data_IF_675032909465
#
_entry.id   IF_675032909465
#
_cell.length_a   1.000
_cell.length_b   1.000
_cell.length_c   1.000
_cell.angle_alpha   90.00
_cell.angle_beta   90.00
_cell.angle_gamma   90.00
#
_symmetry.space_group_name_H-M   'P 1'
#
loop_
_entity.id
_entity.type
_entity.pdbx_description
1 polymer ?
#
# COMPACT_ATOMS: atom_id res chain seq x y z
N UNK A 1 -20.03 -42.23 -49.85
CA UNK A 1 -18.78 -41.70 -49.74
C UNK A 1 -19.63 -40.60 -48.32
N UNK A 2 -19.11 -41.31 -47.17
CA UNK A 2 -19.68 -40.80 -46.06
C UNK A 2 -18.61 -39.77 -45.27
N UNK A 3 -18.97 -38.05 -45.43
CA UNK A 3 -18.32 -37.59 -45.25
C UNK A 3 -18.11 -37.59 -43.35
N UNK A 4 -17.13 -37.72 -42.76
CA UNK A 4 -17.28 -37.39 -41.13
C UNK A 4 -16.70 -36.12 -40.68
N UNK A 5 -17.79 -35.42 -40.14
CA UNK A 5 -17.32 -34.10 -39.89
C UNK A 5 -16.55 -34.41 -37.92
N UNK A 6 -15.52 -33.64 -38.72
CA UNK A 6 -14.56 -33.34 -37.01
C UNK A 6 -15.42 -32.49 -36.54
N UNK A 7 -16.01 -33.08 -35.23
CA UNK A 7 -16.19 -32.43 -34.22
C UNK A 7 -15.23 -31.52 -33.48
N UNK A 8 -15.50 -30.07 -33.63
CA UNK A 8 -14.17 -29.28 -32.29
C UNK A 8 -14.44 -29.93 -31.63
N UNK A 9 -13.39 -29.80 -30.51
CA UNK A 9 -13.30 -29.98 -29.14
C UNK A 9 -13.06 -28.47 -28.71
N UNK A 10 -13.96 -28.10 -27.63
CA UNK A 10 -14.24 -27.21 -27.10
C UNK A 10 -12.86 -27.39 -26.07
N UNK A 11 -11.78 -26.47 -26.30
CA UNK A 11 -10.94 -26.20 -24.97
C UNK A 11 -11.10 -25.32 -24.43
N UNK A 12 -12.09 -25.56 -23.58
CA UNK A 12 -12.26 -24.88 -21.73
C UNK A 12 -10.56 -24.72 -21.48
N UNK A 13 -10.42 -23.92 -21.24
CA UNK A 13 -9.12 -23.27 -20.47
C UNK A 13 -9.48 -24.10 -19.24
N UNK A 14 -8.54 -24.88 -18.74
CA UNK A 14 -8.42 -25.43 -17.39
C UNK A 14 -7.85 -24.02 -16.56
N UNK A 15 -8.96 -23.04 -15.97
CA UNK A 15 -8.81 -22.02 -15.21
C UNK A 15 -7.83 -22.84 -13.91
N UNK A 16 -6.68 -22.74 -13.60
CA UNK A 16 -5.68 -23.18 -12.44
C UNK A 16 -6.55 -22.70 -11.54
N UNK A 17 -7.09 -23.40 -10.90
CA UNK A 17 -8.31 -23.11 -9.40
C UNK A 17 -6.76 -22.39 -8.37
N UNK A 18 -5.72 -22.07 -8.46
CA UNK A 18 -4.70 -21.84 -7.33
C UNK A 18 -3.90 -20.85 -8.05
N UNK A 19 -3.99 -19.58 -7.61
CA UNK A 19 -2.46 -18.31 -7.88
C UNK A 19 -1.57 -18.92 -7.12
N UNK A 20 -0.40 -18.86 -8.10
CA UNK A 20 0.54 -19.35 -7.78
C UNK A 20 1.38 -18.20 -7.76
N UNK A 21 2.22 -17.51 -6.61
CA UNK A 21 3.12 -16.69 -6.62
C UNK A 21 2.73 -15.24 -7.20
N UNK A 22 1.10 -15.00 -6.95
CA UNK A 22 1.06 -13.51 -7.06
C UNK A 22 0.02 -13.47 -5.74
N UNK A 23 -0.09 -12.41 -5.01
CA UNK A 23 -1.36 -12.23 -3.98
C UNK A 23 -2.73 -12.78 -3.91
N UNK A 24 -2.90 -13.82 -3.12
CA UNK A 24 -4.52 -13.86 -2.93
C UNK A 24 -5.34 -13.05 -2.81
N UNK A 25 -6.23 -12.93 -3.65
CA UNK A 25 -7.29 -11.88 -3.44
C UNK A 25 -8.31 -12.34 -3.74
N UNK A 26 -9.61 -11.74 -3.77
CA UNK A 26 -11.01 -12.19 -4.07
C UNK A 26 -11.56 -13.58 -3.63
N UNK A 27 -11.55 -14.45 -4.56
CA UNK A 27 -12.54 -15.45 -4.46
C UNK A 27 -11.52 -16.19 -4.01
N UNK A 28 -9.86 -15.78 -4.18
CA UNK A 28 -8.59 -16.99 -4.25
C UNK A 28 -7.92 -16.51 -2.71
N UNK A 29 -8.81 -15.80 -1.68
CA UNK A 29 -8.76 -15.65 -0.43
C UNK A 29 -9.50 -16.37 0.24
N UNK A 30 -9.04 -17.72 0.94
CA UNK A 30 -9.99 -18.65 1.88
C UNK A 30 -9.18 -19.01 3.18
N UNK A 31 -10.37 -18.68 3.74
CA UNK A 31 -10.62 -19.59 5.07
C UNK A 31 -9.45 -18.58 6.17
N UNK A 32 -9.53 -17.45 6.25
CA UNK A 32 -9.15 -16.33 7.32
C UNK A 32 -9.88 -15.45 7.21
N UNK A 33 -11.15 -15.52 7.47
CA UNK A 33 -12.30 -14.39 8.06
C UNK A 33 -12.06 -13.70 9.16
N UNK A 34 -11.89 -14.81 10.45
CA UNK A 34 -11.76 -14.33 11.56
C UNK A 34 -10.04 -13.81 11.57
N UNK A 35 -9.21 -14.15 11.41
CA UNK A 35 -8.36 -13.19 11.36
C UNK A 35 -8.25 -11.70 10.46
N UNK A 36 -9.07 -11.48 9.35
CA UNK A 36 -9.23 -10.24 8.80
C UNK A 36 -9.85 -9.69 9.62
N UNK A 37 -10.83 -10.30 9.94
CA UNK A 37 -11.87 -9.91 11.67
C UNK A 37 -11.48 -9.06 12.94
N UNK A 38 -10.31 -9.60 13.19
CA UNK A 38 -9.88 -10.02 14.40
C UNK A 38 -8.78 -8.30 13.43
N UNK A 39 -7.88 -8.42 12.82
CA UNK A 39 -7.54 -7.47 11.94
C UNK A 39 -7.71 -6.19 12.18
N UNK A 40 -8.94 -6.05 11.21
CA UNK A 40 -10.26 -5.21 11.57
C UNK A 40 -10.42 -4.35 12.33
N UNK A 41 -10.82 -5.32 13.62
CA UNK A 41 -10.99 -4.30 14.59
C UNK A 41 -10.05 -3.71 15.19
N UNK A 42 -9.15 -4.38 15.43
CA UNK A 42 -7.17 -3.53 15.67
C UNK A 42 -7.10 -2.93 14.84
N UNK A 43 -7.48 -2.25 13.78
CA UNK A 43 -7.80 -1.47 13.46
C UNK A 43 -8.62 -0.29 13.43
N UNK A 44 -9.64 -0.98 13.83
CA UNK A 44 -10.64 0.26 14.76
C UNK A 44 -10.94 0.64 15.91
N UNK A 45 -9.67 -0.18 16.36
CA UNK A 45 -9.64 0.01 17.54
C UNK A 45 -8.26 0.89 17.90
N UNK A 46 -7.55 0.99 17.10
CA UNK A 46 -6.24 1.69 17.05
C UNK A 46 -5.20 0.66 17.83
N UNK A 47 -5.00 -0.79 17.85
CA UNK A 47 -4.62 -1.12 18.21
C UNK A 47 -3.41 -1.83 17.44
N UNK A 48 -2.05 -1.52 17.76
CA UNK A 48 -1.07 -1.79 17.03
C UNK A 48 -0.68 -3.55 17.17
N UNK A 49 -0.73 -4.06 16.10
CA UNK A 49 -0.25 -5.24 15.89
C UNK A 49 0.91 -5.86 15.00
N UNK A 50 1.39 -6.68 15.35
CA UNK A 50 2.57 -7.99 14.96
C UNK A 50 1.78 -9.16 14.34
N UNK A 51 1.81 -9.13 13.08
CA UNK A 51 1.68 -10.60 12.17
C UNK A 51 2.76 -11.12 12.11
N UNK A 52 2.93 -12.17 12.89
CA UNK A 52 4.03 -13.20 12.84
C UNK A 52 3.59 -14.62 12.08
N UNK A 53 4.49 -15.05 11.29
CA UNK A 53 3.65 -16.21 10.23
C UNK A 53 4.85 -16.70 9.41
N UNK A 54 5.09 -18.05 9.45
CA UNK A 54 6.49 -18.63 8.29
C UNK A 54 6.08 -17.35 6.96
N UNK A 55 7.00 -17.74 6.07
CA UNK A 55 7.22 -17.47 4.54
C UNK A 55 6.03 -17.93 3.64
N UNK A 56 5.52 -17.00 2.98
CA UNK A 56 4.24 -17.40 2.26
C UNK A 56 3.08 -17.95 2.68
N UNK A 57 3.00 -17.70 3.75
CA UNK A 57 1.37 -18.17 4.61
C UNK A 57 0.72 -16.84 4.32
N UNK A 58 0.64 -15.87 3.49
CA UNK A 58 -0.57 -14.83 3.33
C UNK A 58 -0.49 -13.99 4.16
N UNK A 59 0.37 -13.60 4.61
CA UNK A 59 0.19 -12.13 5.85
C UNK A 59 0.31 -10.99 4.76
N UNK A 60 0.94 -10.46 3.93
CA UNK A 60 0.44 -9.76 2.97
C UNK A 60 -0.76 -9.34 2.37
N UNK A 61 -1.81 -10.82 1.89
CA UNK A 61 -2.79 -11.16 1.53
C UNK A 61 -3.88 -10.89 2.69
N UNK A 62 -3.34 -11.37 3.70
CA UNK A 62 -4.48 -11.04 5.01
C UNK A 62 -4.65 -9.24 5.24
N UNK A 63 -3.55 -8.89 5.29
CA UNK A 63 -3.69 -7.27 5.25
C UNK A 63 -4.21 -6.49 4.64
N UNK A 64 -3.74 -6.53 3.16
CA UNK A 64 -4.36 -6.32 1.94
C UNK A 64 -6.09 -6.29 1.65
N UNK A 65 -6.55 -7.51 2.31
CA UNK A 65 -7.69 -7.67 2.66
C UNK A 65 -8.43 -7.01 3.52
N UNK A 66 -7.79 -6.56 4.77
CA UNK A 66 -8.53 -6.33 6.01
C UNK A 66 -8.73 -4.68 5.50
N UNK A 67 -7.30 -4.12 4.60
CA UNK A 67 -7.65 -2.52 4.32
C UNK A 67 -8.62 -2.31 3.66
N UNK A 68 -8.97 -3.64 2.23
CA UNK A 68 -9.96 -3.22 1.47
C UNK A 68 -11.36 -3.21 1.98
N UNK A 69 -11.74 -4.09 3.05
CA UNK A 69 -12.81 -4.11 3.94
C UNK A 69 -12.73 -2.59 4.52
N UNK A 70 -11.70 -1.61 4.63
CA UNK A 70 -11.79 -0.53 5.64
C UNK A 70 -11.98 0.43 4.56
N UNK A 71 -11.41 0.16 3.41
CA UNK A 71 -11.40 1.53 2.61
C UNK A 71 -13.05 1.93 2.23
N UNK A 72 -13.91 1.83 2.28
CA UNK A 72 -15.28 2.81 2.27
C UNK A 72 -15.70 3.53 3.59
N UNK A 73 -14.38 2.69 4.64
CA UNK A 73 -14.62 4.01 6.12
C UNK A 73 -13.87 5.10 5.81
N UNK A 74 -14.63 6.28 5.68
CA UNK A 74 -14.62 8.07 5.34
C UNK A 74 -13.51 8.48 6.46
N UNK A 75 -13.72 7.34 7.77
CA UNK A 75 -12.61 8.51 9.26
C UNK A 75 -11.26 8.08 8.62
N UNK A 76 -10.70 6.96 7.92
CA UNK A 76 -9.63 6.05 8.19
C UNK A 76 -8.73 6.84 6.72
N UNK A 77 -7.48 7.10 7.08
CA UNK A 77 -6.44 7.03 5.86
C UNK A 77 -5.20 5.56 5.90
N UNK A 78 -5.43 5.18 5.25
CA UNK A 78 -5.05 3.35 4.81
C UNK A 78 -3.64 3.80 4.26
N UNK A 79 -2.81 3.34 5.04
CA UNK A 79 -1.51 3.56 4.02
C UNK A 79 -0.53 2.17 4.26
N UNK A 80 0.05 1.68 3.06
CA UNK A 80 0.77 0.18 3.00
C UNK A 80 1.99 0.61 2.55
N UNK A 81 2.83 0.21 3.44
CA UNK A 81 4.18 0.33 3.10
C UNK A 81 5.08 -1.00 3.07
N UNK A 82 5.38 -1.14 1.39
CA UNK A 82 6.48 -1.88 1.48
C UNK A 82 8.05 -1.54 1.69
N UNK A 83 8.60 -2.00 2.85
CA UNK A 83 10.22 -1.70 2.95
C UNK A 83 11.07 -2.93 2.68
N UNK A 84 10.67 -3.76 2.10
CA UNK A 84 11.59 -5.11 1.51
C UNK A 84 12.78 -4.52 0.87
N UNK A 85 12.60 -3.42 -0.04
CA UNK A 85 13.71 -2.98 -0.39
C UNK A 85 14.45 -1.67 -0.26
N UNK A 86 14.55 -1.52 0.81
CA UNK A 86 14.67 -0.02 1.63
C UNK A 86 16.28 -1.19 2.70
N UNK A 87 17.55 -0.43 1.99
CA UNK A 87 18.71 -0.90 2.61
C UNK A 87 19.50 0.13 2.87
N UNK A 88 18.95 1.09 3.16
CA UNK A 88 19.30 2.28 3.73
C UNK A 88 17.98 3.25 5.06
N UNK A 89 18.56 3.46 5.90
CA UNK A 89 17.53 4.43 6.51
C UNK A 89 17.03 5.86 5.77
N UNK A 90 18.04 6.34 4.81
CA UNK A 90 17.49 7.05 3.85
C UNK A 90 16.33 6.84 2.78
N UNK A 91 16.42 5.35 2.48
CA UNK A 91 15.69 4.81 1.71
C UNK A 91 14.36 4.20 2.75
N UNK A 92 14.39 3.97 3.55
CA UNK A 92 13.52 3.66 4.03
C UNK A 92 12.41 4.91 4.86
N UNK A 93 13.32 6.47 5.42
CA UNK A 93 12.35 7.45 5.20
C UNK A 93 11.63 8.21 3.94
N UNK A 94 12.13 7.95 2.99
CA UNK A 94 11.62 8.13 1.76
C UNK A 94 10.47 7.12 1.32
N UNK A 95 10.23 5.88 1.33
CA UNK A 95 9.68 4.92 0.98
C UNK A 95 8.23 5.39 1.63
N UNK A 96 8.36 5.42 3.26
CA UNK A 96 7.51 5.86 4.46
C UNK A 96 6.75 7.59 4.25
N UNK A 97 7.67 8.41 3.90
CA UNK A 97 7.18 9.76 3.52
C UNK A 97 6.06 9.76 2.27
N UNK A 98 6.96 8.98 1.07
CA UNK A 98 5.91 8.99 -0.24
C UNK A 98 4.67 8.60 0.29
N UNK A 99 4.82 6.77 1.11
CA UNK A 99 3.59 6.58 0.79
C UNK A 99 2.63 6.99 1.93
N UNK A 100 2.87 7.53 2.78
CA UNK A 100 1.91 8.64 3.70
C UNK A 100 1.56 9.56 3.28
N UNK A 101 2.08 10.49 2.05
CA UNK A 101 1.44 11.60 1.28
C UNK A 101 0.72 10.93 -0.05
N UNK A 102 1.11 9.89 -0.44
CA UNK A 102 0.02 9.15 -1.21
C UNK A 102 -1.65 8.48 -0.97
N UNK A 103 -0.78 7.93 0.49
CA UNK A 103 -2.17 7.70 0.85
C UNK A 103 -3.49 8.68 1.70
N UNK A 104 -2.68 9.88 1.59
CA UNK A 104 -3.33 11.48 2.22
C UNK A 104 -4.14 12.27 1.38
N UNK A 105 -3.04 12.36 0.33
CA UNK A 105 -3.37 13.50 -1.05
C UNK A 105 -3.73 12.77 -2.23
N UNK A 106 -4.55 12.90 -2.76
CA UNK A 106 -5.30 12.43 -3.95
C UNK A 106 -4.81 13.11 -5.16
N UNK A 107 -4.63 14.47 -5.69
CA UNK A 107 -4.59 15.77 -6.68
C UNK A 107 -3.19 16.01 -6.05
N UNK A 108 -2.64 15.92 -7.16
CA UNK A 108 -0.95 16.23 -7.09
C UNK A 108 -0.68 17.21 -6.77
N UNK A 109 -1.42 18.75 -6.58
CA UNK A 109 -1.38 20.16 -6.38
C UNK A 109 -1.16 20.06 -4.60
N UNK A 110 -2.27 19.14 -4.12
CA UNK A 110 -2.48 18.93 -2.68
C UNK A 110 -1.08 18.21 -1.96
N UNK A 111 -0.94 17.05 -2.91
CA UNK A 111 0.43 16.09 -2.67
C UNK A 111 1.78 17.06 -2.47
N UNK A 112 1.62 17.89 -3.65
CA UNK A 112 2.90 18.98 -3.70
C UNK A 112 2.95 19.92 -2.57
N UNK A 113 2.13 20.22 -1.98
CA UNK A 113 1.84 21.13 -0.83
C UNK A 113 1.82 20.71 0.12
N UNK A 114 1.55 19.68 0.80
CA UNK A 114 1.94 18.61 1.69
C UNK A 114 3.54 18.50 1.73
N UNK A 115 3.92 17.87 0.56
CA UNK A 115 5.40 17.66 0.67
C UNK A 115 6.46 18.73 0.65
N UNK A 116 5.91 19.49 0.35
CA UNK A 116 6.47 21.52 0.45
C UNK A 116 6.52 21.50 2.24
N UNK A 117 5.16 21.24 2.95
CA UNK A 117 5.12 21.55 4.10
C UNK A 117 5.84 20.66 4.83
N UNK A 118 5.51 19.19 5.10
CA UNK A 118 6.12 18.60 5.84
C UNK A 118 7.73 18.04 6.00
N UNK A 119 7.86 18.41 4.55
CA UNK A 119 9.69 17.94 3.93
C UNK A 119 10.44 18.81 3.67
N UNK A 120 9.94 20.37 4.28
CA UNK A 120 10.77 20.91 3.99
C UNK A 120 11.29 21.63 2.14
N UNK A 121 12.19 21.83 2.16
CA UNK A 121 12.85 22.32 0.92
C UNK A 121 13.17 21.84 0.14
N UNK A 122 12.78 20.65 -0.25
CA UNK A 122 13.06 19.57 -1.11
C UNK A 122 12.46 19.72 -2.76
N UNK A 123 13.62 19.83 -3.85
CA UNK A 123 13.05 20.10 -4.95
C UNK A 123 12.13 18.48 -5.03
N UNK A 124 11.41 18.23 -5.57
CA UNK A 124 10.82 17.35 -6.60
C UNK A 124 11.60 17.00 -7.75
N UNK A 125 12.22 16.08 -7.54
CA UNK A 125 12.36 15.40 -8.70
C UNK A 125 11.59 14.62 -9.38
N UNK A 126 10.95 15.27 -10.02
CA UNK A 126 9.62 14.31 -11.25
C UNK A 126 10.21 13.29 -11.94
N UNK A 127 10.23 12.60 -11.35
CA UNK A 127 10.50 11.18 -12.53
C UNK A 127 9.35 10.72 -12.98
N UNK A 128 9.33 10.88 -14.31
CA UNK A 128 7.61 10.50 -15.18
C UNK A 128 8.76 9.06 -15.11
N UNK A 129 7.37 8.10 -14.98
CA UNK A 129 7.65 7.10 -15.11
C UNK A 129 6.47 6.61 -16.46
N UNK A 130 7.02 6.48 -17.62
CA UNK A 130 6.23 6.59 -19.10
C UNK A 130 5.11 5.36 -19.50
N UNK A 131 5.00 4.82 -17.97
CA UNK A 131 3.58 3.73 -18.46
C UNK A 131 2.48 3.82 -17.21
N UNK A 132 1.71 4.20 -17.96
CA UNK A 132 0.61 4.20 -16.85
C UNK A 132 0.21 5.41 -15.97
N UNK A 133 0.31 6.63 -16.11
CA UNK A 133 -0.29 7.63 -15.32
C UNK A 133 -0.18 7.77 -13.55
N UNK A 134 0.83 6.84 -12.86
CA UNK A 134 1.10 6.70 -11.97
C UNK A 134 2.81 7.53 -11.60
N UNK A 135 2.23 8.93 -11.09
CA UNK A 135 3.06 9.80 -11.05
C UNK A 135 4.23 9.14 -9.51
N UNK A 136 5.06 8.69 -9.55
CA UNK A 136 5.95 7.94 -9.02
C UNK A 136 6.60 9.31 -9.20
N UNK A 137 6.61 9.63 -7.69
CA UNK A 137 7.39 11.13 -7.17
C UNK A 137 8.27 10.51 -6.42
N UNK A 138 9.77 10.24 -6.99
CA UNK A 138 10.66 10.18 -6.49
C UNK A 138 11.33 11.57 -6.02
N UNK A 139 10.70 11.24 -4.69
CA UNK A 139 11.52 12.62 -3.99
C UNK A 139 13.18 12.46 -3.85
N UNK A 140 14.02 13.00 -4.31
CA UNK A 140 15.30 13.29 -3.69
C UNK A 140 15.23 14.08 -2.39
N UNK A 141 15.24 12.80 -1.05
CA UNK A 141 15.35 13.55 -0.41
C UNK A 141 16.60 13.75 0.60
N UNK A 142 17.41 14.95 -0.02
CA UNK A 142 18.74 14.92 0.35
C UNK A 142 18.55 15.90 1.55
N UNK A 143 18.99 14.43 2.92
CA UNK A 143 18.75 14.89 4.23
C UNK A 143 20.03 15.54 4.78
N UNK A 144 21.05 15.98 3.29
CA UNK A 144 22.53 16.59 3.91
C UNK A 144 22.50 18.30 4.41
N UNK A 145 21.02 18.95 4.32
CA UNK A 145 21.21 20.64 4.44
C UNK A 145 20.14 20.49 5.56
N UNK A 146 19.51 19.78 6.03
CA UNK A 146 18.47 19.99 7.41
C UNK A 146 18.66 18.75 8.04
N UNK A 147 19.13 19.16 9.08
CA UNK A 147 19.04 18.40 10.36
C UNK A 147 17.54 18.00 10.84
N UNK A 148 16.62 17.25 10.42
CA UNK A 148 15.46 16.78 10.64
C UNK A 148 15.75 15.51 11.63
N UNK A 149 14.62 15.81 13.22
CA UNK A 149 14.80 14.78 14.22
C UNK A 149 13.95 13.45 13.30
N UNK A 150 14.70 12.25 13.53
CA UNK A 150 14.14 11.11 12.48
C UNK A 150 12.35 11.13 12.87
N UNK A 151 12.44 11.45 14.83
CA UNK A 151 10.79 11.88 15.63
C UNK A 151 10.05 12.55 14.64
N UNK A 152 10.69 13.48 14.02
CA UNK A 152 9.21 14.61 13.48
C UNK A 152 8.81 13.57 12.25
N UNK A 153 10.00 13.26 11.20
CA UNK A 153 9.48 12.25 10.40
C UNK A 153 8.56 10.92 10.97
N UNK A 154 8.29 10.44 11.69
CA UNK A 154 7.63 9.41 12.61
C UNK A 154 6.46 10.23 13.09
N UNK A 155 6.78 11.05 13.34
CA UNK A 155 5.23 11.58 13.68
C UNK A 155 4.32 11.99 12.57
N UNK A 156 4.66 12.05 11.07
CA UNK A 156 4.05 12.60 10.22
C UNK A 156 2.95 12.03 9.45
N UNK A 157 2.69 10.87 10.15
CA UNK A 157 1.17 9.94 10.47
C UNK A 157 0.02 10.78 11.17
N UNK A 158 0.97 11.01 12.54
CA UNK A 158 -0.41 11.70 13.33
C UNK A 158 -0.22 13.53 13.08
N UNK A 159 0.35 13.92 12.61
CA UNK A 159 0.49 15.54 12.10
C UNK A 159 -0.90 15.67 10.99
N UNK A 160 -0.84 14.41 10.22
CA UNK A 160 -1.50 14.42 8.75
C UNK A 160 -2.91 14.06 9.07
N UNK A 161 -3.09 13.16 10.42
CA UNK A 161 -4.34 12.64 11.08
C UNK A 161 -4.88 13.90 11.48
N UNK A 162 -4.03 14.48 12.67
CA UNK A 162 -4.85 15.56 13.05
C UNK A 162 -5.60 16.95 12.21
N UNK A 163 -4.48 17.07 11.18
CA UNK A 163 -4.94 18.40 9.46
C UNK A 163 -6.36 17.08 8.88
N UNK A 164 -6.31 16.45 8.63
CA UNK A 164 -7.60 15.61 8.18
C UNK A 164 -8.53 15.55 9.16
N UNK A 165 -8.47 15.76 10.24
CA UNK A 165 -9.49 15.05 11.10
C UNK A 165 -9.44 13.71 11.07
N UNK A 166 -8.83 12.86 11.04
CA UNK A 166 -9.22 11.29 10.60
C UNK A 166 -8.28 10.64 11.22
N UNK A 167 -8.24 9.17 11.40
CA UNK A 167 -7.46 8.36 11.68
C UNK A 167 -6.34 7.64 10.66
N UNK A 168 -5.34 7.14 11.16
CA UNK A 168 -4.49 7.23 10.46
C UNK A 168 -4.13 5.35 10.38
N UNK A 169 -3.73 4.71 10.05
CA UNK A 169 -3.26 3.17 10.02
C UNK A 169 -2.33 3.11 8.70
N UNK A 170 -1.15 2.53 9.31
CA UNK A 170 -0.18 2.21 8.83
C UNK A 170 0.37 1.14 9.15
N UNK A 171 1.03 0.65 7.78
CA UNK A 171 0.42 -0.96 7.59
C UNK A 171 2.24 -1.57 6.63
#
# INVERSE_FOLDING_TARGET
>A
MTNFACGKINERSMEIPFVYGKIADGPNFTDRTQDTEKLVNNFKGLVNTVIISPRRWGKTSLVNHALQRMSNENDYLLCQIDIFNCRTETQFYQAYVNSLLKASYTKLDEFLAAAKKYVGTFGPKLTLSDSQMQYELAFGIDFKDKQYSYDEILDLPQQIALERGKKFIVC
#
